data_IF_911631783655
#
_entry.id   IF_911631783655
#
_cell.length_a   1.000
_cell.length_b   1.000
_cell.length_c   1.000
_cell.angle_alpha   90.00
_cell.angle_beta   90.00
_cell.angle_gamma   90.00
#
_symmetry.space_group_name_H-M   'P 1'
#
loop_
_entity.id
_entity.type
_entity.pdbx_description
1 polymer ?
#
# COMPACT_ATOMS: atom_id res chain seq x y z
N UNK A 1 19.34 -10.56 21.34
CA UNK A 1 20.59 -9.14 20.65
C UNK A 1 21.71 -8.65 21.41
N UNK A 2 22.53 -7.25 21.03
CA UNK A 2 23.49 -7.12 21.49
C UNK A 2 22.92 -5.37 21.88
N UNK A 3 23.88 -4.84 23.34
CA UNK A 3 23.32 -3.43 23.76
C UNK A 3 24.50 -2.73 22.74
N UNK A 4 24.14 -1.95 21.68
CA UNK A 4 25.40 -0.77 20.95
C UNK A 4 25.87 -0.01 21.70
N UNK A 5 26.14 0.09 23.22
CA UNK A 5 26.29 1.34 24.21
C UNK A 5 27.60 0.15 24.84
N UNK A 6 27.09 -1.07 25.40
CA UNK A 6 27.64 -1.86 26.52
C UNK A 6 28.04 -3.35 26.03
N UNK A 7 28.16 -3.71 24.83
CA UNK A 7 27.65 -5.07 24.53
C UNK A 7 27.19 -6.21 24.51
N UNK A 8 26.97 -6.30 25.57
CA UNK A 8 26.39 -7.06 26.63
C UNK A 8 25.45 -7.34 25.84
N UNK A 9 25.11 -9.04 25.66
CA UNK A 9 23.68 -9.95 25.41
C UNK A 9 22.18 -9.35 26.10
N UNK A 10 21.44 -9.08 25.66
CA UNK A 10 20.09 -8.67 26.17
C UNK A 10 19.00 -9.03 25.02
N UNK A 11 18.18 -9.88 26.13
CA UNK A 11 16.71 -10.69 25.64
C UNK A 11 15.70 -9.39 24.80
N UNK A 12 15.24 -9.96 23.66
CA UNK A 12 14.80 -9.08 22.94
C UNK A 12 13.33 -8.50 23.16
N UNK A 13 12.57 -8.88 24.32
CA UNK A 13 11.52 -8.12 24.78
C UNK A 13 11.82 -6.81 25.80
N UNK A 14 13.02 -6.79 26.27
CA UNK A 14 13.27 -5.22 27.00
C UNK A 14 13.66 -4.26 26.59
N UNK A 15 12.93 -3.17 26.81
CA UNK A 15 12.99 -1.91 26.42
C UNK A 15 14.38 -0.94 26.83
N UNK A 16 14.66 -1.61 27.79
CA UNK A 16 15.97 -0.95 28.24
C UNK A 16 17.04 -1.80 28.53
N UNK A 17 18.07 -1.57 28.49
CA UNK A 17 19.46 -2.74 28.55
C UNK A 17 19.83 -2.67 29.98
N UNK A 18 19.57 -3.71 31.21
CA UNK A 18 19.72 -3.90 32.37
C UNK A 18 21.14 -3.86 32.54
N UNK A 19 22.50 -3.67 31.76
CA UNK A 19 23.43 -3.51 32.35
C UNK A 19 23.88 -1.63 32.19
N UNK A 20 23.44 -1.07 31.51
CA UNK A 20 23.59 0.07 31.13
C UNK A 20 22.50 1.65 30.87
N UNK A 21 21.57 0.95 31.52
CA UNK A 21 20.51 1.31 31.47
C UNK A 21 20.05 2.71 29.44
N UNK A 22 20.92 2.51 28.88
CA UNK A 22 20.50 2.69 27.49
C UNK A 22 19.29 2.37 26.52
N UNK A 23 18.17 3.06 26.30
CA UNK A 23 16.82 2.50 25.54
C UNK A 23 17.61 1.60 24.17
N UNK A 24 17.08 0.41 24.67
CA UNK A 24 17.22 -0.67 23.19
C UNK A 24 16.02 -0.41 22.59
N UNK A 25 16.18 0.14 20.61
CA UNK A 25 15.07 0.01 20.31
C UNK A 25 14.97 -1.16 19.90
N UNK A 26 13.47 -1.42 20.56
CA UNK A 26 13.44 -2.64 20.38
C UNK A 26 12.87 -2.96 18.55
N UNK A 27 13.17 -3.11 17.76
CA UNK A 27 12.68 -3.50 16.54
C UNK A 27 11.70 -4.50 16.48
N UNK A 28 10.85 -4.58 17.59
CA UNK A 28 9.61 -5.17 17.86
C UNK A 28 8.85 -4.31 17.44
N UNK A 29 7.99 -4.73 16.21
CA UNK A 29 6.98 -3.61 15.70
C UNK A 29 6.07 -2.43 16.78
N UNK A 30 6.85 -1.61 17.04
CA UNK A 30 5.54 -0.89 17.53
C UNK A 30 5.32 -0.22 15.96
N UNK A 31 3.98 -1.12 15.74
CA UNK A 31 2.98 -0.29 14.87
C UNK A 31 2.56 0.58 15.52
N UNK A 32 3.23 1.79 15.25
CA UNK A 32 3.40 2.57 14.15
C UNK A 32 2.16 2.48 13.18
N UNK A 33 1.08 3.17 13.46
CA UNK A 33 -0.07 3.28 12.53
C UNK A 33 0.60 4.07 11.23
N UNK A 34 1.53 3.78 10.38
CA UNK A 34 2.05 4.35 9.44
C UNK A 34 0.52 3.89 8.33
N UNK A 35 -0.06 4.37 8.01
CA UNK A 35 -1.04 3.56 6.98
C UNK A 35 -0.67 2.68 6.12
N UNK A 36 -0.81 1.46 6.09
CA UNK A 36 -0.11 0.64 5.07
C UNK A 36 0.15 0.66 3.66
N UNK A 37 0.80 0.84 3.53
CA UNK A 37 1.36 1.11 2.11
C UNK A 37 1.16 0.50 1.11
N UNK A 38 0.01 0.47 0.18
CA UNK A 38 -1.21 -0.52 -0.60
C UNK A 38 0.42 -0.94 -2.06
N UNK A 39 0.18 -1.89 -2.13
CA UNK A 39 1.06 -2.82 -3.50
C UNK A 39 0.59 -2.48 -5.05
N UNK A 40 1.31 -1.54 -5.05
CA UNK A 40 1.64 -0.95 -6.83
C UNK A 40 1.51 -2.23 -7.47
N UNK A 41 1.46 -3.22 -8.02
CA UNK A 41 1.47 -4.23 -8.60
C UNK A 41 -0.16 -4.89 -8.35
N UNK A 42 -0.35 -5.09 -6.99
CA UNK A 42 -1.82 -5.39 -6.74
C UNK A 42 -2.76 -4.36 -7.23
N UNK A 43 -2.52 -3.20 -7.05
CA UNK A 43 -3.17 -2.30 -7.93
C UNK A 43 -3.43 -2.19 -9.69
N UNK A 44 -2.16 -2.45 -9.97
CA UNK A 44 -2.01 -2.40 -11.53
C UNK A 44 -2.66 -3.70 -11.94
N UNK A 45 -2.22 -4.90 -11.35
CA UNK A 45 -2.77 -6.25 -12.13
C UNK A 45 -4.46 -6.50 -11.41
N UNK A 46 -4.98 -5.95 -10.57
CA UNK A 46 -6.39 -5.84 -10.43
C UNK A 46 -6.97 -4.34 -11.36
N UNK A 47 -6.33 -3.28 -12.03
CA UNK A 47 -6.66 -2.68 -12.59
C UNK A 47 -6.78 -3.47 -14.57
N UNK A 48 -6.14 -4.69 -14.69
CA UNK A 48 -5.74 -4.93 -15.82
C UNK A 48 -6.63 -6.43 -16.39
N UNK A 49 -6.93 -6.89 -14.71
CA UNK A 49 -8.07 -8.47 -14.70
C UNK A 49 -9.49 -7.84 -14.33
N UNK A 50 -9.50 -6.73 -13.64
CA UNK A 50 -10.88 -6.21 -13.21
C UNK A 50 -11.23 -5.03 -13.10
N UNK A 51 -10.68 -4.57 -14.55
CA UNK A 51 -10.56 -3.13 -14.94
C UNK A 51 -12.39 -2.46 -15.53
N UNK A 52 -13.20 -3.45 -15.84
CA UNK A 52 -14.36 -3.55 -15.95
C UNK A 52 -14.91 -2.66 -14.94
N UNK A 53 -14.63 -3.35 -13.82
CA UNK A 53 -15.54 -3.51 -12.40
C UNK A 53 -15.05 -1.92 -11.88
N UNK A 54 -13.73 -1.75 -11.59
CA UNK A 54 -12.69 -0.31 -11.67
C UNK A 54 -12.37 -0.41 -9.80
N UNK A 55 -12.12 -1.88 -9.70
CA UNK A 55 -11.61 -1.91 -8.15
C UNK A 55 -10.16 -1.84 -7.78
N UNK A 56 -9.16 -1.72 -8.71
CA UNK A 56 -7.76 -0.78 -8.10
C UNK A 56 -8.48 0.72 -7.81
N UNK A 57 -9.52 1.23 -8.39
CA UNK A 57 -9.97 2.37 -8.05
C UNK A 57 -10.06 2.47 -6.06
N UNK A 58 -10.95 1.47 -6.28
CA UNK A 58 -11.22 1.29 -4.74
C UNK A 58 -10.28 0.71 -3.65
N UNK A 59 -9.54 -0.19 -4.34
CA UNK A 59 -8.20 -0.14 -3.26
C UNK A 59 -6.92 0.68 -3.17
N UNK A 60 -7.11 2.14 -4.18
CA UNK A 60 -6.05 3.14 -4.06
C UNK A 60 -7.31 4.07 -3.34
N UNK A 61 -8.34 3.97 -2.73
CA UNK A 61 -9.25 4.88 -1.75
C UNK A 61 -10.07 6.07 -2.89
N UNK A 62 -9.88 5.71 -4.00
CA UNK A 62 -10.98 6.43 -5.24
C UNK A 62 -11.97 5.88 -5.31
N UNK A 63 -12.63 5.94 -3.82
CA UNK A 63 -14.09 5.38 -4.55
C UNK A 63 -15.71 6.40 -5.47
N UNK A 64 -14.84 7.41 -5.37
CA UNK A 64 -16.44 8.05 -6.18
C UNK A 64 -15.63 8.12 -7.61
N UNK A 65 -14.30 8.12 -8.08
CA UNK A 65 -14.29 7.37 -9.47
C UNK A 65 -14.15 6.07 -10.07
N UNK A 66 -14.44 5.21 -9.21
CA UNK A 66 -14.82 3.80 -8.90
C UNK A 66 -16.05 3.36 -8.81
N UNK A 67 -17.03 4.31 -8.75
CA UNK A 67 -18.61 4.49 -9.06
C UNK A 67 -18.82 4.88 -9.92
N UNK A 68 -18.32 5.98 -10.67
CA UNK A 68 -18.21 6.50 -11.74
C UNK A 68 -17.62 5.32 -12.81
N UNK A 69 -16.52 4.96 -12.74
CA UNK A 69 -16.01 4.06 -13.76
C UNK A 69 -17.48 2.64 -13.95
N UNK A 70 -17.86 2.60 -12.64
CA UNK A 70 -19.06 1.23 -12.70
C UNK A 70 -20.46 1.79 -13.59
N UNK A 71 -20.49 2.58 -12.80
CA UNK A 71 -21.64 3.73 -14.20
C UNK A 71 -21.29 3.82 -16.23
N UNK A 72 -20.15 4.13 -15.76
CA UNK A 72 -19.53 4.27 -17.55
C UNK A 72 -19.72 2.49 -18.19
N UNK A 73 -19.58 1.47 -17.31
CA UNK A 73 -19.57 0.43 -17.53
C UNK A 73 -20.41 -0.29 -18.23
N UNK A 74 -21.69 0.26 -16.97
CA UNK A 74 -23.04 -0.40 -17.13
C UNK A 74 -23.45 0.39 -18.62
N UNK A 75 -22.97 1.55 -18.65
CA UNK A 75 -23.73 2.13 -20.06
C UNK A 75 -23.05 1.98 -21.27
N UNK A 76 -21.83 1.59 -20.72
CA UNK A 76 -21.00 0.77 -22.36
C UNK A 76 -21.17 -0.26 -22.39
N UNK A 77 -21.43 -1.14 -21.57
CA UNK A 77 -22.20 -2.87 -21.83
C UNK A 77 -20.48 -3.24 -21.20
N UNK A 78 -19.63 -2.90 -20.78
CA UNK A 78 -18.60 -2.99 -20.17
C UNK A 78 -17.22 -2.80 -21.22
N UNK A 79 -17.46 -2.89 -21.91
CA UNK A 79 -16.19 -2.13 -23.10
C UNK A 79 -15.60 -1.11 -22.68
N UNK A 80 -16.35 0.33 -22.00
CA UNK A 80 -15.65 1.28 -21.86
C UNK A 80 -14.89 1.56 -20.39
N UNK A 81 -15.44 0.82 -19.67
CA UNK A 81 -14.43 0.72 -18.29
C UNK A 81 -13.84 -0.50 -18.06
N UNK A 82 -13.26 -1.46 -19.14
CA UNK A 82 -12.89 -2.14 -19.53
C UNK A 82 -11.28 -1.49 -19.99
N UNK A 83 -11.90 -0.61 -21.04
CA UNK A 83 -10.28 -0.28 -21.68
C UNK A 83 -10.11 1.31 -20.78
N UNK A 84 -10.79 1.54 -19.86
CA UNK A 84 -10.84 3.01 -19.22
C UNK A 84 -9.45 1.90 -17.79
N UNK A 85 -10.05 0.53 -17.59
CA UNK A 85 -9.21 0.17 -16.46
C UNK A 85 -7.75 -0.58 -16.96
N UNK A 86 -7.73 -0.74 -17.87
CA UNK A 86 -6.31 -1.21 -18.72
C UNK A 86 -4.96 -0.21 -18.90
N UNK A 87 -5.62 1.29 -19.29
CA UNK A 87 -5.17 2.13 -19.51
C UNK A 87 -4.32 2.47 -17.98
N UNK A 88 -5.20 2.32 -16.96
CA UNK A 88 -4.62 3.13 -15.85
C UNK A 88 -4.15 2.01 -14.77
N UNK A 89 -4.20 0.57 -15.25
CA UNK A 89 -3.95 -0.53 -14.81
C UNK A 89 -2.25 -0.54 -15.42
N UNK A 90 -1.78 -0.11 -16.29
CA UNK A 90 -0.66 -0.01 -16.62
C UNK A 90 -0.08 1.34 -16.77
N UNK A 91 -0.93 2.24 -16.85
CA UNK A 91 -0.05 3.56 -16.12
C UNK A 91 0.41 3.01 -14.55
N UNK A 92 -0.41 2.57 -13.28
CA UNK A 92 0.27 2.16 -12.03
C UNK A 92 1.39 1.15 -12.34
N UNK A 93 1.35 0.50 -13.45
CA UNK A 93 2.39 -0.71 -13.09
C UNK A 93 3.88 0.28 -13.98
N UNK A 94 3.69 1.60 -14.59
CA UNK A 94 4.52 2.07 -15.01
C UNK A 94 5.32 2.95 -14.33
N UNK A 95 4.37 3.59 -13.38
CA UNK A 95 4.53 4.57 -12.24
C UNK A 95 4.19 5.72 -12.48
N UNK A 96 3.55 6.11 -13.43
CA UNK A 96 3.28 7.14 -13.53
C UNK A 96 1.94 7.79 -12.80
N UNK A 97 1.23 6.36 -11.71
CA UNK A 97 0.57 6.78 -10.83
C UNK A 97 1.46 6.15 -9.74
N UNK A 98 1.71 7.15 -8.66
CA UNK A 98 2.35 6.90 -7.68
C UNK A 98 1.68 6.58 -6.15
N UNK A 99 0.51 7.64 -6.09
CA UNK A 99 -0.22 7.89 -4.67
C UNK A 99 -1.09 7.54 -5.00
N UNK A 100 -1.69 6.94 -3.32
CA UNK A 100 -3.25 6.65 -2.90
C UNK A 100 -4.43 7.83 -3.07
N UNK A 101 -5.53 7.62 -2.72
CA UNK A 101 -6.49 8.33 -2.30
C UNK A 101 -5.89 9.41 -1.16
N UNK A 102 -5.16 9.15 -0.28
CA UNK A 102 -4.54 9.53 1.10
C UNK A 102 -2.97 10.63 1.14
N UNK A 103 -2.92 10.60 -0.31
CA UNK A 103 -1.50 10.86 -0.51
C UNK A 103 -0.29 9.87 -0.04
N UNK A 104 -0.66 8.62 -0.04
CA UNK A 104 0.66 7.35 0.29
C UNK A 104 0.92 7.54 -0.83
N UNK A 105 2.77 7.03 -1.02
CA UNK A 105 3.04 6.27 -1.80
C UNK A 105 2.72 4.83 -1.98
N UNK A 106 2.70 4.27 -3.01
CA UNK A 106 2.24 2.66 -3.56
C UNK A 106 3.68 2.32 -3.29
N UNK A 107 3.93 0.85 -2.71
CA UNK A 107 5.09 0.30 -2.37
C UNK A 107 5.29 -0.58 -3.89
N UNK A 108 6.27 -0.83 -4.05
CA UNK A 108 6.17 -1.80 -5.23
C UNK A 108 5.96 -3.03 -4.94
#
# INVERSE_FOLDING_TARGET
MYCSKCGKQVDDSVSFCPACGNQLHTSGTTATEYPERKSRIAAGLLGIFLGSIGVHRFYLGYVGIGIAQIIVSFVTLGIGGYIWGLIEGILILTGSFQYDAKGIPLRD
#
